data_IF_468706287591
#
_entry.id   IF_468706287591
#
_cell.length_a   1.000
_cell.length_b   1.000
_cell.length_c   1.000
_cell.angle_alpha   90.00
_cell.angle_beta   90.00
_cell.angle_gamma   90.00
#
_symmetry.space_group_name_H-M   'P 1'
#
loop_
_entity.id
_entity.type
_entity.pdbx_description
1 polymer ?
#
# COMPACT_ATOMS: atom_id res chain seq x y z
N UNK A 1 -38.77 -0.13 -24.09
CA UNK A 1 -39.11 0.96 -25.57
C UNK A 1 -38.25 1.33 -25.41
N UNK A 2 -37.55 1.53 -26.86
CA UNK A 2 -37.38 1.34 -28.17
C UNK A 2 -36.72 -0.12 -28.56
N UNK A 3 -36.68 -0.69 -29.05
CA UNK A 3 -35.99 -1.97 -29.86
C UNK A 3 -35.95 -1.42 -31.38
N UNK A 4 -34.39 -1.24 -31.87
CA UNK A 4 -33.91 -1.35 -33.59
C UNK A 4 -33.47 -2.64 -34.01
N UNK A 5 -34.63 -3.45 -34.42
CA UNK A 5 -34.35 -4.72 -35.10
C UNK A 5 -32.99 -3.88 -36.31
N UNK A 6 -32.13 -4.55 -37.07
CA UNK A 6 -31.56 -5.71 -37.33
C UNK A 6 -31.53 -5.78 -38.86
N UNK A 7 -30.12 -6.72 -39.19
CA UNK A 7 -29.94 -7.48 -40.07
C UNK A 7 -28.58 -8.25 -40.59
N UNK A 8 -28.51 -9.19 -41.26
CA UNK A 8 -27.25 -9.80 -40.71
C UNK A 8 -26.39 -10.24 -41.27
N UNK A 9 -25.58 -11.37 -40.73
CA UNK A 9 -24.82 -12.08 -41.46
C UNK A 9 -24.26 -12.56 -42.84
N UNK A 10 -23.12 -12.72 -43.16
CA UNK A 10 -22.60 -14.01 -43.58
C UNK A 10 -21.85 -14.90 -42.87
N UNK A 11 -21.49 -16.07 -42.65
CA UNK A 11 -20.79 -17.34 -42.56
C UNK A 11 -19.85 -17.55 -43.63
N UNK A 12 -18.26 -17.48 -42.94
CA UNK A 12 -17.22 -18.53 -43.49
C UNK A 12 -16.96 -19.24 -42.40
N UNK A 13 -16.89 -20.60 -42.94
CA UNK A 13 -16.14 -21.67 -42.28
C UNK A 13 -14.92 -22.04 -43.26
N UNK A 14 -13.65 -21.73 -42.68
CA UNK A 14 -12.90 -22.81 -43.15
C UNK A 14 -12.46 -23.47 -42.18
N UNK A 15 -12.34 -24.94 -42.09
CA UNK A 15 -11.60 -25.81 -41.25
C UNK A 15 -10.06 -26.31 -42.01
N UNK A 16 -8.98 -25.87 -41.08
CA UNK A 16 -7.87 -26.68 -41.90
C UNK A 16 -7.28 -27.27 -40.46
N UNK A 17 -7.18 -28.70 -40.75
CA UNK A 17 -6.29 -29.38 -39.51
C UNK A 17 -4.90 -29.44 -39.63
N UNK A 18 -4.55 -29.80 -38.61
CA UNK A 18 -2.76 -30.42 -38.70
C UNK A 18 -2.01 -28.76 -37.96
N UNK A 19 -0.53 -29.43 -37.82
CA UNK A 19 -0.29 -29.87 -37.15
C UNK A 19 0.37 -29.79 -35.32
N UNK A 20 0.41 -30.03 -34.19
CA UNK A 20 1.40 -30.16 -33.04
C UNK A 20 2.71 -30.45 -33.63
N UNK A 21 3.35 -29.79 -33.21
CA UNK A 21 5.03 -30.07 -33.06
C UNK A 21 5.33 -30.54 -31.37
N UNK A 22 5.22 -31.74 -31.33
CA UNK A 22 6.02 -32.21 -29.99
C UNK A 22 6.99 -31.64 -30.62
N UNK A 23 7.77 -31.35 -29.55
CA UNK A 23 9.71 -31.03 -29.21
C UNK A 23 10.23 -31.50 -27.93
N UNK A 24 11.05 -31.93 -28.12
CA UNK A 24 11.88 -33.03 -27.07
C UNK A 24 12.56 -32.54 -25.95
N UNK A 25 12.02 -33.16 -24.77
CA UNK A 25 12.80 -32.75 -23.51
C UNK A 25 14.33 -32.84 -23.91
N UNK A 26 14.79 -31.60 -23.53
CA UNK A 26 16.06 -31.68 -23.82
C UNK A 26 17.28 -31.13 -22.41
N UNK A 27 17.34 -32.42 -21.95
CA UNK A 27 18.21 -32.09 -20.47
C UNK A 27 19.48 -30.81 -20.64
N UNK A 28 19.28 -29.86 -20.06
CA UNK A 28 20.56 -29.05 -19.81
C UNK A 28 21.09 -28.79 -18.91
N UNK A 29 22.49 -28.91 -18.71
CA UNK A 29 23.42 -28.72 -17.37
C UNK A 29 23.17 -27.44 -16.95
N UNK A 30 22.85 -27.75 -15.02
CA UNK A 30 22.89 -26.68 -14.13
C UNK A 30 24.29 -25.78 -14.29
N UNK A 31 24.59 -24.42 -15.21
CA UNK A 31 25.57 -23.68 -15.02
C UNK A 31 25.26 -23.18 -14.02
N UNK A 32 25.90 -22.79 -12.71
CA UNK A 32 25.64 -22.07 -11.88
C UNK A 32 26.54 -20.56 -12.16
N UNK A 33 25.77 -19.95 -12.75
CA UNK A 33 26.32 -18.64 -13.11
C UNK A 33 26.19 -17.68 -11.55
N UNK A 34 27.04 -17.43 -11.04
CA UNK A 34 27.49 -16.42 -9.75
C UNK A 34 27.28 -14.81 -10.07
N UNK A 35 26.22 -14.67 -10.12
CA UNK A 35 25.51 -13.14 -10.54
C UNK A 35 26.49 -11.97 -9.66
N UNK A 36 27.44 -11.20 -9.69
CA UNK A 36 28.22 -10.37 -9.02
C UNK A 36 26.59 -9.58 -7.99
N UNK A 37 26.54 -9.95 -6.66
CA UNK A 37 25.89 -8.87 -6.00
C UNK A 37 26.20 -7.25 -6.39
N UNK A 38 25.36 -6.63 -7.19
CA UNK A 38 25.75 -5.15 -6.95
C UNK A 38 25.10 -4.72 -5.99
N UNK A 39 26.24 -4.06 -4.94
CA UNK A 39 25.78 -3.41 -3.56
C UNK A 39 25.46 -1.96 -4.12
N UNK A 40 24.08 -1.13 -4.65
CA UNK A 40 23.86 -0.17 -4.38
C UNK A 40 24.13 0.96 -3.41
N UNK A 41 25.32 1.77 -3.41
CA UNK A 41 25.98 2.35 -2.86
C UNK A 41 24.96 3.64 -2.84
N UNK A 42 24.44 4.08 -1.64
CA UNK A 42 23.36 5.26 -1.61
C UNK A 42 23.64 6.08 -1.86
N UNK A 43 23.96 6.75 -3.01
CA UNK A 43 23.97 7.99 -2.96
C UNK A 43 24.15 9.80 -2.06
N UNK A 44 25.02 10.13 -1.66
CA UNK A 44 24.92 10.91 -0.71
C UNK A 44 23.40 11.87 -1.53
N UNK A 45 22.47 12.17 -0.25
CA UNK A 45 21.61 12.74 -0.88
C UNK A 45 21.74 14.24 -1.07
N UNK A 46 21.01 14.45 -2.52
CA UNK A 46 20.95 15.49 -2.86
C UNK A 46 21.03 16.84 -1.83
N UNK A 47 21.18 17.90 -2.04
CA UNK A 47 21.64 19.05 -1.07
C UNK A 47 20.16 19.23 -0.76
N UNK A 48 19.56 18.76 0.73
CA UNK A 48 17.92 19.28 1.01
C UNK A 48 18.29 20.54 0.88
N UNK A 49 17.31 21.35 0.92
CA UNK A 49 16.85 23.35 0.55
C UNK A 49 16.95 22.99 1.95
N UNK A 50 18.18 24.05 2.46
CA UNK A 50 18.20 23.82 4.06
C UNK A 50 16.57 24.74 4.37
N UNK A 51 15.98 25.39 3.51
CA UNK A 51 15.15 25.61 4.32
C UNK A 51 13.97 25.00 4.82
N UNK A 52 13.88 23.64 4.14
CA UNK A 52 12.99 23.20 4.55
C UNK A 52 12.83 22.50 6.19
N UNK A 53 14.34 22.31 6.90
CA UNK A 53 14.15 21.88 8.39
C UNK A 53 14.27 22.40 9.42
N UNK A 54 14.15 22.15 10.33
CA UNK A 54 14.57 23.17 11.71
C UNK A 54 16.06 22.61 11.49
N UNK A 55 16.62 23.77 12.04
CA UNK A 55 18.42 24.03 12.09
C UNK A 55 18.44 22.80 13.91
N UNK A 56 17.25 22.48 14.14
CA UNK A 56 17.87 21.41 15.77
C UNK A 56 16.29 21.83 17.19
N UNK A 57 16.99 20.91 18.03
CA UNK A 57 15.49 20.76 18.68
C UNK A 57 15.37 22.26 19.47
N UNK A 58 14.71 22.54 20.23
CA UNK A 58 14.26 23.52 21.50
C UNK A 58 13.04 23.06 22.04
N UNK A 59 13.65 23.33 23.20
CA UNK A 59 12.61 22.82 24.22
C UNK A 59 12.07 23.74 25.39
N UNK A 60 10.97 23.50 25.82
CA UNK A 60 10.43 24.96 26.79
C UNK A 60 10.06 24.05 28.07
N UNK A 61 9.40 23.03 28.05
CA UNK A 61 8.84 22.41 29.55
C UNK A 61 9.79 21.07 29.62
N UNK A 62 9.19 20.38 30.50
CA UNK A 62 9.45 18.62 30.61
C UNK A 62 7.94 18.35 29.62
N UNK A 63 8.54 16.71 29.31
CA UNK A 63 7.52 16.19 28.31
C UNK A 63 7.04 14.81 29.29
N UNK A 64 5.83 14.62 29.07
CA UNK A 64 4.80 15.55 28.38
C UNK A 64 4.39 16.73 29.43
N UNK A 65 4.10 17.73 28.58
CA UNK A 65 4.01 19.11 29.48
C UNK A 65 2.77 19.14 30.37
N UNK A 66 2.51 20.65 30.64
CA UNK A 66 0.93 20.50 30.90
C UNK A 66 -0.33 20.58 30.21
N UNK A 67 0.02 21.19 29.04
CA UNK A 67 -0.87 21.54 28.09
C UNK A 67 -1.13 19.74 27.83
N UNK A 68 -0.04 19.10 27.43
CA UNK A 68 -0.37 17.50 27.15
C UNK A 68 -0.84 16.65 28.02
N UNK A 69 -0.45 17.09 29.37
CA UNK A 69 -1.09 15.90 30.43
C UNK A 69 -2.69 16.52 30.54
N UNK A 70 -3.18 17.77 30.67
CA UNK A 70 -4.63 18.32 30.39
C UNK A 70 -5.64 17.06 29.39
N UNK A 71 -5.05 17.38 28.11
CA UNK A 71 -5.32 16.45 27.08
C UNK A 71 -5.50 15.16 26.99
N UNK A 72 -4.45 14.84 27.88
CA UNK A 72 -4.20 13.33 27.99
C UNK A 72 -5.87 12.74 29.31
N UNK A 73 -5.48 13.77 30.07
CA UNK A 73 -6.90 13.49 31.24
C UNK A 73 -8.24 13.63 30.71
N UNK A 74 -8.55 13.81 29.40
CA UNK A 74 -9.93 14.29 28.22
C UNK A 74 -9.58 13.27 27.89
N UNK A 75 -8.82 12.79 27.22
CA UNK A 75 -8.95 11.39 26.48
C UNK A 75 -9.00 9.65 27.20
N UNK A 76 -8.26 10.25 28.22
CA UNK A 76 -8.52 9.29 29.35
C UNK A 76 -9.91 8.92 29.73
N UNK A 77 -10.72 10.06 29.50
CA UNK A 77 -12.25 9.53 30.16
C UNK A 77 -12.94 8.92 29.32
N UNK A 78 -12.39 8.77 27.99
CA UNK A 78 -13.50 8.05 27.14
C UNK A 78 -12.83 6.65 26.65
N UNK A 79 -11.70 6.48 26.86
CA UNK A 79 -10.86 5.44 26.18
C UNK A 79 -9.42 5.24 27.14
N UNK A 80 -8.68 3.89 27.79
CA UNK A 80 -7.43 4.34 28.24
C UNK A 80 -6.21 4.53 27.28
N UNK A 81 -5.74 5.42 28.59
CA UNK A 81 -4.62 6.87 27.10
C UNK A 81 -3.42 6.58 28.18
N UNK A 82 -3.20 5.68 28.74
CA UNK A 82 -1.90 5.06 29.64
C UNK A 82 -0.63 4.71 28.20
N UNK A 83 -0.89 4.64 27.08
CA UNK A 83 0.03 4.67 26.10
C UNK A 83 0.41 5.67 25.36
N UNK A 84 -0.52 7.16 25.34
CA UNK A 84 -0.31 8.12 25.03
C UNK A 84 1.65 9.05 25.66
N UNK A 85 2.11 9.04 24.85
CA UNK A 85 3.29 9.82 25.45
C UNK A 85 3.09 11.46 25.29
N UNK A 86 2.52 12.52 24.80
CA UNK A 86 2.41 13.75 24.90
C UNK A 86 1.32 13.89 23.70
N UNK A 87 0.53 15.27 23.26
CA UNK A 87 -0.12 15.65 22.44
C UNK A 87 0.63 16.01 21.28
N UNK A 88 0.50 16.46 19.49
CA UNK A 88 1.06 16.85 19.34
C UNK A 88 0.72 18.04 18.47
N UNK A 89 1.32 19.26 18.16
CA UNK A 89 1.23 19.75 17.16
C UNK A 89 1.54 19.76 15.38
N UNK A 90 0.76 19.32 14.64
CA UNK A 90 1.54 18.59 13.56
C UNK A 90 1.83 19.59 12.78
N UNK A 91 0.42 21.37 12.81
CA UNK A 91 0.76 22.11 12.10
C UNK A 91 2.32 22.87 12.04
N UNK A 92 3.01 22.75 13.17
CA UNK A 92 4.27 22.84 13.44
C UNK A 92 4.98 22.38 13.27
N UNK A 93 4.79 20.85 12.94
CA UNK A 93 5.57 19.76 12.86
C UNK A 93 6.23 19.98 11.31
N UNK A 94 7.57 20.13 11.03
CA UNK A 94 8.37 20.18 10.13
C UNK A 94 9.77 19.21 10.21
N UNK A 95 10.10 18.85 9.06
CA UNK A 95 11.01 17.57 7.99
C UNK A 95 11.35 16.61 9.59
N UNK A 96 12.14 16.79 10.26
CA UNK A 96 12.56 15.32 11.14
C UNK A 96 12.02 15.95 12.68
N UNK A 97 11.18 16.63 12.93
CA UNK A 97 10.86 17.78 13.87
C UNK A 97 9.86 17.48 13.87
N UNK A 98 9.15 17.02 15.48
CA UNK A 98 7.94 16.83 15.60
C UNK A 98 7.66 17.73 17.03
N UNK A 99 7.01 18.48 16.66
CA UNK A 99 6.20 19.47 17.50
C UNK A 99 5.05 19.22 18.77
N UNK A 100 5.25 19.09 20.12
CA UNK A 100 3.79 18.80 21.19
C UNK A 100 3.42 20.35 21.02
N UNK A 101 2.06 20.28 21.54
CA UNK A 101 1.01 21.14 22.03
C UNK A 101 1.75 22.05 23.31
N UNK A 102 2.85 21.61 23.64
CA UNK A 102 3.50 22.85 24.77
C UNK A 102 4.00 23.71 24.03
N UNK A 103 4.62 23.08 22.98
CA UNK A 103 5.61 23.92 22.32
C UNK A 103 6.93 23.21 22.15
N UNK A 104 7.47 22.28 22.68
CA UNK A 104 8.64 21.96 22.69
C UNK A 104 8.68 20.96 21.36
N UNK A 105 10.05 21.29 20.44
CA UNK A 105 10.37 20.65 19.53
C UNK A 105 11.64 19.46 19.24
N UNK A 106 11.18 18.12 19.04
CA UNK A 106 11.81 17.30 19.10
C UNK A 106 12.39 16.64 18.24
N UNK A 107 13.41 16.40 17.93
CA UNK A 107 14.04 15.10 16.97
C UNK A 107 13.42 14.01 16.73
N UNK A 108 12.83 13.52 16.18
CA UNK A 108 11.82 12.31 15.67
C UNK A 108 12.27 11.36 14.76
N UNK A 109 13.37 10.36 16.35
CA UNK A 109 13.89 9.57 15.41
C UNK A 109 13.39 8.14 15.32
N UNK A 110 11.54 8.40 15.93
CA UNK A 110 10.86 7.22 15.62
C UNK A 110 9.87 7.29 14.99
N UNK A 111 9.26 8.69 14.60
CA UNK A 111 8.74 8.73 13.10
C UNK A 111 7.06 8.03 13.37
N UNK A 112 6.43 8.01 14.20
CA UNK A 112 4.99 7.71 14.54
C UNK A 112 4.71 5.97 14.08
N UNK A 113 6.22 5.18 14.83
CA UNK A 113 6.55 4.03 14.96
C UNK A 113 7.29 3.73 13.66
N UNK A 114 7.66 4.33 12.49
CA UNK A 114 8.33 3.62 11.56
C UNK A 114 7.77 4.18 10.26
N UNK A 115 6.36 5.10 10.13
CA UNK A 115 5.37 5.15 9.00
C UNK A 115 5.08 7.00 8.59
N UNK A 116 6.30 7.79 9.12
CA UNK A 116 6.61 9.02 8.20
C UNK A 116 7.11 8.80 7.38
N UNK A 117 7.02 8.48 5.92
CA UNK A 117 8.36 8.51 5.45
C UNK A 117 9.01 9.28 4.82
N UNK A 118 8.81 10.69 4.89
CA UNK A 118 9.50 11.46 4.51
C UNK A 118 9.57 12.78 5.12
N UNK A 119 9.56 12.95 6.27
CA UNK A 119 9.22 13.65 7.27
C UNK A 119 7.94 14.45 7.57
N UNK A 120 7.74 15.50 8.53
CA UNK A 120 6.51 16.42 8.74
C UNK A 120 6.50 17.30 7.88
N UNK A 121 4.81 17.59 7.61
CA UNK A 121 4.71 18.71 6.44
C UNK A 121 5.39 18.93 5.68
N UNK A 122 5.97 18.05 4.58
CA UNK A 122 6.69 17.99 3.58
C UNK A 122 5.79 18.93 2.44
N UNK A 123 6.97 19.99 1.56
CA UNK A 123 6.11 20.89 0.86
C UNK A 123 5.45 20.40 -0.43
N UNK A 124 6.08 19.03 -0.72
CA UNK A 124 5.83 18.44 -1.89
C UNK A 124 3.97 17.78 -1.84
N UNK A 125 3.91 17.07 -0.88
CA UNK A 125 2.46 16.82 0.16
C UNK A 125 1.85 17.44 0.34
N UNK A 126 2.40 18.78 1.10
CA UNK A 126 1.10 20.16 0.86
C UNK A 126 0.58 20.83 -0.45
N UNK A 127 1.80 20.51 -1.72
CA UNK A 127 1.46 21.04 -2.29
C UNK A 127 0.54 20.17 -3.28
N UNK A 128 0.37 18.94 -3.32
CA UNK A 128 -0.65 17.90 -3.34
C UNK A 128 -1.69 18.19 -2.69
N UNK A 129 -1.94 18.65 -1.97
CA UNK A 129 -3.46 18.79 -0.94
C UNK A 129 -4.27 19.93 -1.50
N UNK A 130 -3.27 21.10 -2.01
CA UNK A 130 -3.70 22.51 -2.33
C UNK A 130 -4.03 22.66 -3.94
N UNK A 131 -3.61 21.58 -4.68
CA UNK A 131 -4.20 21.11 -5.76
C UNK A 131 -5.82 21.00 -6.13
N UNK A 132 -6.52 21.71 -6.91
CA UNK A 132 -8.06 21.54 -6.54
C UNK A 132 -8.15 20.43 -7.41
N UNK A 133 -7.37 19.75 -8.43
CA UNK A 133 -7.92 18.52 -9.17
C UNK A 133 -8.01 17.36 -8.14
N UNK A 134 -7.11 17.29 -7.36
CA UNK A 134 -7.00 16.72 -6.26
C UNK A 134 -8.11 16.15 -5.16
N UNK A 135 -9.15 17.13 -4.85
CA UNK A 135 -10.00 17.99 -4.14
C UNK A 135 -10.66 15.94 -4.26
N UNK A 136 -11.42 15.69 -5.42
CA UNK A 136 -12.42 14.95 -5.10
C UNK A 136 -11.78 13.65 -4.71
N UNK A 137 -10.55 13.24 -4.83
CA UNK A 137 -9.87 12.00 -4.40
C UNK A 137 -10.20 11.82 -2.94
N UNK A 138 -10.01 12.89 -2.28
CA UNK A 138 -10.14 13.20 -0.68
C UNK A 138 -11.50 13.11 -0.03
N UNK A 139 -12.53 13.19 -0.53
CA UNK A 139 -13.84 13.11 -0.31
C UNK A 139 -14.84 12.61 -0.95
N UNK A 140 -14.12 11.19 -1.65
CA UNK A 140 -15.23 10.87 -2.53
C UNK A 140 -14.36 8.99 -2.39
N UNK A 141 -14.38 8.37 -1.72
CA UNK A 141 -13.94 6.80 -1.28
C UNK A 141 -14.38 5.89 -2.27
N UNK A 142 -14.00 5.81 -3.06
CA UNK A 142 -14.70 4.05 -3.83
C UNK A 142 -14.69 3.13 -3.23
N UNK A 143 -15.28 2.15 -3.49
CA UNK A 143 -15.54 0.55 -3.40
C UNK A 143 -14.36 -0.14 -4.58
N UNK A 144 -13.01 -0.02 -4.14
CA UNK A 144 -11.86 -0.05 -5.27
C UNK A 144 -11.88 -1.33 -6.04
N UNK A 145 -12.54 -2.51 -5.30
CA UNK A 145 -12.89 -3.65 -6.10
C UNK A 145 -13.44 -3.89 -6.41
N UNK A 146 -14.82 -2.68 -7.11
CA UNK A 146 -15.79 -2.44 -8.00
C UNK A 146 -15.62 -1.35 -8.75
N UNK A 147 -15.45 -0.07 -8.16
CA UNK A 147 -15.97 0.94 -9.00
C UNK A 147 -14.61 1.62 -8.69
N UNK A 148 -13.60 1.61 -9.71
CA UNK A 148 -11.79 2.17 -9.33
C UNK A 148 -12.18 3.62 -9.68
N UNK A 149 -11.80 4.72 -9.66
CA UNK A 149 -11.37 5.79 -10.08
C UNK A 149 -10.72 5.73 -11.42
N UNK A 150 -10.88 6.50 -12.73
CA UNK A 150 -10.48 6.46 -14.07
C UNK A 150 -8.77 6.46 -13.93
N UNK A 151 -8.01 6.84 -13.02
CA UNK A 151 -6.69 7.08 -13.23
C UNK A 151 -6.44 5.84 -11.83
N UNK A 152 -6.29 4.87 -11.61
CA UNK A 152 -6.79 3.88 -10.91
C UNK A 152 -5.23 3.40 -10.92
N UNK A 153 -5.22 2.66 -12.09
CA UNK A 153 -3.89 1.80 -12.67
C UNK A 153 -2.65 2.54 -12.65
N UNK A 154 -2.64 3.84 -13.30
CA UNK A 154 -1.61 4.58 -13.45
C UNK A 154 -1.13 5.15 -12.35
N UNK A 155 -1.79 5.40 -11.27
CA UNK A 155 -0.99 5.50 -10.22
C UNK A 155 -0.70 4.79 -9.14
N UNK A 156 -1.24 3.33 -9.36
CA UNK A 156 -0.51 2.48 -9.16
C UNK A 156 1.25 1.66 -10.20
N UNK A 157 1.15 2.40 -11.23
CA UNK A 157 2.33 2.81 -11.94
C UNK A 157 3.20 3.02 -11.25
N UNK A 158 3.08 4.85 -11.01
CA UNK A 158 3.73 5.69 -10.55
C UNK A 158 4.35 5.37 -9.40
N UNK A 159 3.08 4.32 -8.43
CA UNK A 159 3.79 4.20 -6.81
C UNK A 159 4.28 2.45 -6.75
N UNK A 160 3.26 1.76 -6.65
CA UNK A 160 3.43 0.75 -6.06
C UNK A 160 4.18 -0.51 -6.90
N UNK A 161 3.68 -0.43 -8.24
CA UNK A 161 4.48 -1.12 -9.75
C UNK A 161 5.42 -1.05 -9.95
N UNK A 162 6.33 0.74 -10.09
CA UNK A 162 7.34 0.92 -10.40
C UNK A 162 8.47 0.73 -9.11
N UNK A 163 8.36 -0.17 -7.86
CA UNK A 163 8.72 -1.04 -7.00
C UNK A 163 9.10 -1.72 -6.75
N UNK A 164 7.94 -2.95 -7.83
CA UNK A 164 7.67 -4.15 -7.42
C UNK A 164 9.16 -5.54 -7.31
N UNK A 165 8.61 -6.40 -6.46
CA UNK A 165 9.79 -6.95 -6.12
C UNK A 165 10.22 -8.08 -7.53
N UNK A 166 11.21 -8.63 -7.53
CA UNK A 166 11.58 -9.47 -8.43
C UNK A 166 10.92 -10.71 -8.83
N UNK A 167 10.06 -10.78 -9.73
CA UNK A 167 9.10 -12.17 -10.12
C UNK A 167 7.56 -12.25 -9.21
N UNK A 168 7.43 -10.77 -8.46
CA UNK A 168 6.23 -10.72 -7.84
C UNK A 168 5.47 -9.82 -9.50
N UNK A 169 4.57 -10.37 -10.04
CA UNK A 169 3.73 -9.29 -11.29
C UNK A 169 2.41 -8.79 -10.82
N UNK A 170 1.73 -9.38 -9.86
CA UNK A 170 1.14 -9.26 -9.27
C UNK A 170 0.41 -7.90 -7.59
N UNK A 171 -0.53 -7.54 -7.79
CA UNK A 171 -0.78 -6.28 -6.87
C UNK A 171 -2.37 -6.47 -6.35
N UNK A 172 -2.46 -6.47 -4.90
CA UNK A 172 -3.75 -6.05 -4.19
C UNK A 172 -3.01 -5.13 -2.97
N UNK A 173 -4.38 -3.93 -3.33
CA UNK A 173 -4.05 -2.83 -2.42
C UNK A 173 -5.13 -3.07 -0.71
N UNK A 174 -4.38 -3.04 0.08
CA UNK A 174 -4.80 -3.16 1.77
C UNK A 174 -4.76 -2.13 2.20
N UNK A 175 -5.71 -1.90 3.78
CA UNK A 175 -5.44 -0.77 4.21
C UNK A 175 -4.68 -0.30 5.27
N UNK A 176 -4.03 -1.67 5.82
CA UNK A 176 -3.13 -1.53 7.01
C UNK A 176 -2.08 -2.66 6.95
N UNK A 177 -1.18 -3.19 7.78
CA UNK A 177 -0.49 -4.23 7.80
C UNK A 177 -1.35 -5.12 8.03
N UNK A 178 -2.12 -5.32 8.94
CA UNK A 178 -2.77 -6.48 9.36
C UNK A 178 -3.83 -7.32 8.32
N UNK A 179 -4.55 -6.50 7.78
CA UNK A 179 -5.41 -6.80 6.51
C UNK A 179 -4.56 -6.86 5.56
N UNK A 180 -3.31 -6.46 5.29
CA UNK A 180 -2.57 -7.24 4.19
C UNK A 180 -2.15 -8.63 4.47
N UNK A 181 -1.89 -8.89 5.23
CA UNK A 181 -1.18 -10.52 5.74
C UNK A 181 -2.58 -11.27 6.28
N UNK A 182 -3.65 -10.88 6.42
CA UNK A 182 -4.76 -11.65 6.78
C UNK A 182 -4.78 -12.46 5.41
N UNK A 183 -5.04 -11.21 3.94
CA UNK A 183 -5.41 -11.63 3.03
C UNK A 183 -4.45 -12.36 1.86
N UNK A 184 -3.00 -11.88 2.33
CA UNK A 184 -2.03 -12.52 2.16
C UNK A 184 -2.21 -14.31 2.75
N UNK A 185 -2.61 -14.51 4.10
CA UNK A 185 -2.61 -15.63 4.37
C UNK A 185 -4.06 -16.60 3.23
N UNK A 186 -4.99 -15.93 3.74
CA UNK A 186 -6.39 -16.65 2.34
C UNK A 186 -5.64 -16.70 0.99
N UNK A 187 -5.16 -15.83 0.49
CA UNK A 187 -4.02 -15.78 -0.49
C UNK A 187 -3.45 -18.08 -0.83
N UNK A 188 -2.64 -17.20 0.50
CA UNK A 188 -1.98 -18.81 0.66
C UNK A 188 -2.64 -20.23 0.92
N UNK A 189 -3.64 -19.71 1.56
CA UNK A 189 -4.51 -20.93 1.48
C UNK A 189 -5.21 -21.49 0.06
N UNK A 190 -5.78 -20.54 -0.19
CA UNK A 190 -6.55 -20.33 -1.74
C UNK A 190 -5.51 -21.09 -2.96
N UNK A 191 -3.95 -20.53 -3.23
CA UNK A 191 -3.36 -21.50 -3.82
C UNK A 191 -3.00 -23.22 -3.09
N UNK A 192 -2.56 -23.05 -1.96
CA UNK A 192 -2.46 -24.59 -1.62
C UNK A 192 -3.33 -25.32 -2.21
N UNK A 193 -4.84 -25.30 -1.37
CA UNK A 193 -6.06 -26.00 -1.91
C UNK A 193 -6.38 -25.97 -3.53
N UNK A 194 -6.44 -25.08 -4.50
CA UNK A 194 -5.61 -25.00 -5.11
C UNK A 194 -4.62 -26.26 -6.19
N UNK A 195 -3.74 -26.56 -5.63
CA UNK A 195 -3.05 -27.18 -5.82
C UNK A 195 -3.05 -28.59 -5.32
N UNK A 196 -3.60 -28.95 -4.19
CA UNK A 196 -4.03 -29.70 -3.98
C UNK A 196 -5.29 -30.58 -4.72
N UNK A 197 -6.49 -29.68 -5.20
CA UNK A 197 -7.71 -29.89 -5.84
C UNK A 197 -7.19 -30.04 -7.49
N UNK A 198 -6.30 -29.57 -8.12
CA UNK A 198 -6.00 -29.64 -9.67
C UNK A 198 -7.39 -28.39 -10.00
N UNK A 199 -7.78 -29.16 -11.32
CA UNK A 199 -8.29 -28.20 -12.31
C UNK A 199 -10.07 -28.84 -11.73
N UNK A 200 -10.39 -29.56 -10.37
CA UNK A 200 -11.54 -29.65 -10.04
C UNK A 200 -12.12 -28.51 -9.57
N UNK A 201 -13.99 -28.96 -9.73
CA UNK A 201 -14.16 -27.50 -8.52
C UNK A 201 -14.54 -27.87 -7.74
N UNK A 202 -15.06 -27.22 -6.61
CA UNK A 202 -15.55 -27.29 -5.37
C UNK A 202 -16.32 -28.64 -5.17
N UNK A 203 -16.42 -29.23 -4.14
CA UNK A 203 -17.17 -30.42 -3.94
C UNK A 203 -18.33 -29.92 -3.23
N UNK A 204 -19.53 -30.42 -3.50
CA UNK A 204 -20.55 -29.99 -2.74
C UNK A 204 -20.60 -29.90 -1.17
N UNK A 205 -19.62 -31.32 -0.41
CA UNK A 205 -19.12 -31.49 0.93
C UNK A 205 -18.59 -29.59 1.39
N UNK A 206 -17.09 -29.25 0.41
CA UNK A 206 -16.72 -27.98 0.46
C UNK A 206 -17.68 -27.04 0.98
N UNK A 207 -18.42 -26.74 -0.20
CA UNK A 207 -19.12 -25.77 -0.11
C UNK A 207 -20.12 -25.53 1.14
N UNK A 208 -20.86 -26.88 1.40
CA UNK A 208 -21.76 -26.70 2.81
C UNK A 208 -20.99 -26.80 3.99
N UNK A 209 -19.93 -27.10 4.16
CA UNK A 209 -18.63 -27.67 5.54
C UNK A 209 -18.42 -26.18 5.66
N UNK A 210 -17.77 -24.91 4.32
CA UNK A 210 -17.58 -23.95 4.88
C UNK A 210 -18.33 -22.69 5.47
N UNK A 211 -19.43 -22.95 5.17
CA UNK A 211 -20.45 -21.82 6.21
C UNK A 211 -20.70 -22.08 7.48
N UNK A 212 -19.86 -23.59 7.75
CA UNK A 212 -20.19 -24.01 9.20
C UNK A 212 -19.02 -23.95 10.13
N UNK A 213 -17.88 -23.45 9.32
CA UNK A 213 -16.60 -23.14 9.76
C UNK A 213 -16.17 -25.35 9.98
N UNK A 214 -16.56 -25.76 8.89
CA UNK A 214 -15.85 -27.35 9.24
C UNK A 214 -14.83 -28.13 7.98
#
# INVERSE_FOLDING_TARGET
VAARKGRPCPSRGHGLHVARPALACSFQHSYRLLVPGSRHISQAAAKVDVEFDYDGPLMKTEVPGPRSRELMKQLNIIQNAEAVHFFCNYEESRGNYLVDVDGNRMLDLYSQISSVPIGYSHPALLKLIQQPQNASMFVNRPALGILPPENFVEKLRESLLSVAPKGMSQLITMACGSCSNENAFKTVFMWYRSKERGQRGFSQEELETCMINQ
#
